data_IF_502401048781
#
_entry.id   IF_502401048781
#
_cell.length_a   1.000
_cell.length_b   1.000
_cell.length_c   1.000
_cell.angle_alpha   90.00
_cell.angle_beta   90.00
_cell.angle_gamma   90.00
#
_symmetry.space_group_name_H-M   'P 1'
#
loop_
_entity.id
_entity.type
_entity.pdbx_description
1 polymer ?
#
# COMPACT_ATOMS: atom_id res chain seq x y z
N UNK A 1 6.29 -1.40 -6.08
CA UNK A 1 6.06 -1.47 -4.52
C UNK A 1 4.89 -2.55 -3.86
N UNK A 2 4.74 -2.66 -2.93
CA UNK A 2 3.92 -3.45 -1.87
C UNK A 2 2.88 -2.84 -1.21
N UNK A 3 1.70 -2.69 -2.10
CA UNK A 3 0.50 -2.05 -1.60
C UNK A 3 -0.35 -2.64 -0.16
N UNK A 4 -0.55 -2.54 0.39
CA UNK A 4 -1.74 -2.71 1.64
C UNK A 4 -3.00 -2.30 2.26
N UNK A 5 -4.10 -2.92 1.80
CA UNK A 5 -5.53 -2.45 1.96
C UNK A 5 -6.77 -3.00 2.65
N UNK A 6 -7.29 -2.71 3.42
CA UNK A 6 -8.38 -3.04 4.27
C UNK A 6 -8.60 -2.01 4.94
N UNK A 7 -9.64 -2.68 6.19
CA UNK A 7 -10.46 -1.78 6.81
C UNK A 7 -9.55 -1.63 7.99
N UNK A 8 -9.07 -2.76 8.77
CA UNK A 8 -8.23 -2.72 9.71
C UNK A 8 -6.83 -3.75 9.23
N UNK A 9 -5.69 -3.13 10.27
CA UNK A 9 -4.46 -4.16 10.34
C UNK A 9 -3.33 -3.67 9.31
N UNK A 10 -3.62 -2.72 8.39
CA UNK A 10 -2.65 -1.69 7.39
C UNK A 10 -1.32 -1.87 8.19
N UNK A 11 -1.07 -1.25 8.90
CA UNK A 11 -0.06 -0.43 10.01
C UNK A 11 0.67 -1.53 10.57
N UNK A 12 0.02 -2.75 11.08
CA UNK A 12 0.29 -3.95 11.37
C UNK A 12 1.34 -5.12 10.52
N UNK A 13 0.65 -4.84 9.29
CA UNK A 13 1.26 -5.95 7.73
C UNK A 13 2.34 -4.76 7.72
N UNK A 14 2.03 -4.02 6.98
CA UNK A 14 3.36 -3.08 6.34
C UNK A 14 4.30 -2.82 7.65
N UNK A 15 4.42 -2.87 9.08
CA UNK A 15 5.51 -3.01 9.45
C UNK A 15 6.17 -4.40 9.87
N UNK A 16 5.26 -5.37 9.47
CA UNK A 16 5.79 -6.55 9.69
C UNK A 16 6.17 -7.35 8.18
N UNK A 17 5.63 -6.54 7.37
CA UNK A 17 6.48 -7.12 5.73
C UNK A 17 8.21 -6.25 6.06
N UNK A 18 8.36 -5.09 6.58
CA UNK A 18 9.29 -3.79 6.90
C UNK A 18 10.09 -4.31 7.62
N UNK A 19 9.77 -5.12 8.47
CA UNK A 19 10.83 -5.97 9.62
C UNK A 19 11.49 -7.02 8.98
N UNK A 20 10.68 -7.97 8.04
CA UNK A 20 11.03 -8.88 7.64
C UNK A 20 11.70 -8.70 6.41
N UNK A 21 11.59 -7.95 5.18
CA UNK A 21 12.99 -7.08 4.32
C UNK A 21 14.17 -6.43 4.96
N UNK A 22 14.18 -5.81 6.46
CA UNK A 22 15.06 -5.57 6.80
C UNK A 22 16.09 -6.57 7.63
N UNK A 23 15.67 -7.56 8.42
CA UNK A 23 16.24 -8.53 8.79
C UNK A 23 17.11 -9.09 7.63
N UNK A 24 16.32 -9.24 6.38
CA UNK A 24 16.69 -9.78 5.84
C UNK A 24 18.20 -8.93 4.93
N UNK A 25 18.39 -8.15 5.18
CA UNK A 25 19.04 -6.70 4.74
C UNK A 25 18.82 -6.09 3.32
N UNK A 26 17.58 -6.47 3.39
CA UNK A 26 17.27 -5.15 2.21
C UNK A 26 16.66 -4.11 1.94
N UNK A 27 16.86 -3.33 1.49
CA UNK A 27 16.70 -1.86 1.27
C UNK A 27 15.61 -1.86 1.52
N UNK A 28 14.52 -1.06 2.74
CA UNK A 28 13.06 -1.00 2.31
C UNK A 28 12.81 0.80 2.92
N UNK A 29 11.81 0.76 2.10
CA UNK A 29 10.86 2.35 2.68
C UNK A 29 9.30 1.95 3.32
N UNK A 30 8.84 2.51 4.15
CA UNK A 30 7.82 2.62 4.77
C UNK A 30 7.15 3.52 4.62
N UNK A 31 5.74 3.74 4.14
CA UNK A 31 4.62 5.01 3.89
C UNK A 31 3.56 4.64 4.82
N UNK A 32 2.82 5.40 5.73
CA UNK A 32 2.07 4.77 5.98
C UNK A 32 1.24 5.89 7.17
N UNK A 33 0.67 5.61 8.23
CA UNK A 33 0.18 6.19 9.44
C UNK A 33 1.00 6.74 10.52
N UNK A 34 2.06 6.68 10.01
CA UNK A 34 2.88 7.03 11.07
C UNK A 34 3.92 7.90 10.56
N UNK A 35 3.76 8.17 9.10
CA UNK A 35 4.85 9.01 8.39
C UNK A 35 5.33 7.96 6.97
N UNK A 36 6.29 8.34 6.80
CA UNK A 36 7.28 7.66 6.05
C UNK A 36 8.87 7.49 6.79
N UNK A 37 9.53 6.23 6.25
CA UNK A 37 10.73 6.14 6.74
C UNK A 37 11.80 5.23 6.03
N UNK A 38 12.54 4.98 5.48
CA UNK A 38 14.02 4.71 4.75
C UNK A 38 14.28 3.88 5.86
N UNK A 39 14.50 2.34 5.79
CA UNK A 39 15.64 1.51 6.73
C UNK A 39 16.60 1.07 5.25
N UNK A 40 17.97 2.03 5.85
CA UNK A 40 19.06 1.83 4.95
C UNK A 40 20.04 1.10 6.54
N UNK A 41 21.31 -0.16 6.17
CA UNK A 41 21.61 -0.73 6.93
C UNK A 41 22.92 0.25 7.37
N UNK A 42 23.05 1.12 6.76
CA UNK A 42 24.64 1.61 6.68
C UNK A 42 23.85 2.95 7.05
N UNK A 43 22.96 3.48 7.57
CA UNK A 43 22.52 5.11 8.01
C UNK A 43 21.98 4.85 9.76
N UNK A 44 21.62 3.34 10.02
CA UNK A 44 21.19 3.18 11.04
C UNK A 44 20.42 4.42 11.78
N UNK A 45 19.52 5.41 10.67
CA UNK A 45 18.40 5.76 11.13
C UNK A 45 16.95 5.24 11.01
N UNK A 46 16.62 5.18 11.88
CA UNK A 46 14.68 4.62 12.70
C UNK A 46 13.77 5.48 12.55
N UNK A 47 13.95 6.90 12.33
CA UNK A 47 13.14 8.39 12.17
C UNK A 47 12.00 8.27 11.85
N UNK A 48 11.24 8.88 12.08
CA UNK A 48 10.10 9.16 11.29
C UNK A 48 9.86 10.59 10.79
N UNK A 49 9.94 10.62 9.36
CA UNK A 49 9.46 11.67 8.81
C UNK A 49 8.06 11.81 8.55
N UNK A 50 7.18 13.13 8.70
CA UNK A 50 5.71 13.31 9.25
C UNK A 50 5.47 13.42 7.49
N UNK A 51 3.92 12.40 7.84
CA UNK A 51 3.23 13.24 6.35
C UNK A 51 1.68 13.24 7.27
N UNK A 52 1.15 14.20 6.63
CA UNK A 52 -0.55 14.82 7.35
C UNK A 52 -1.58 13.11 7.24
N UNK A 53 -1.51 12.19 6.11
CA UNK A 53 -2.09 11.68 5.84
C UNK A 53 -1.69 10.02 5.63
N UNK A 54 -2.30 9.16 5.95
CA UNK A 54 -1.71 7.59 5.91
C UNK A 54 -1.04 7.41 4.19
N UNK A 55 -2.31 7.40 3.59
CA UNK A 55 -1.71 7.48 2.10
C UNK A 55 -1.31 9.09 1.28
N UNK A 56 -0.13 9.60 1.39
CA UNK A 56 0.25 11.03 1.25
C UNK A 56 -0.04 11.69 0.09
N UNK A 57 -0.48 13.01 0.03
CA UNK A 57 -0.79 13.43 -1.53
C UNK A 57 0.21 13.03 -2.37
N UNK A 58 -0.54 13.15 -3.99
CA UNK A 58 -0.08 12.52 -5.33
C UNK A 58 1.73 13.11 -5.23
N UNK A 59 1.49 14.00 -5.51
CA UNK A 59 2.74 15.27 -5.45
C UNK A 59 3.79 15.13 -4.71
N UNK A 60 2.99 14.72 -3.39
CA UNK A 60 4.17 14.70 -2.07
C UNK A 60 4.73 13.11 -1.95
N UNK A 61 3.69 12.20 -2.42
CA UNK A 61 3.89 10.51 -2.62
C UNK A 61 5.27 10.56 -3.66
N UNK A 62 5.08 10.98 -4.76
CA UNK A 62 6.02 11.51 -5.84
C UNK A 62 7.31 11.58 -5.40
N UNK A 63 7.34 12.70 -4.64
CA UNK A 63 8.75 13.61 -3.97
C UNK A 63 9.15 12.25 -3.01
N UNK A 64 8.61 12.07 -2.25
CA UNK A 64 8.85 11.22 -1.22
C UNK A 64 9.45 9.85 -2.06
N UNK A 65 9.03 9.35 -2.88
CA UNK A 65 9.72 8.16 -3.27
C UNK A 65 10.69 8.07 -4.11
N UNK A 66 11.07 9.94 -5.03
CA UNK A 66 12.25 10.34 -5.69
C UNK A 66 13.27 10.37 -4.57
N UNK A 67 12.58 10.73 -3.11
CA UNK A 67 14.15 10.81 -2.27
C UNK A 67 14.53 9.89 -1.96
N UNK A 68 13.31 8.21 -1.33
CA UNK A 68 13.80 6.81 -1.21
C UNK A 68 14.53 6.35 -2.43
N UNK A 69 14.32 6.72 -3.47
CA UNK A 69 15.22 5.71 -4.49
C UNK A 69 16.57 6.73 -4.82
N UNK A 70 16.80 8.47 -4.87
CA UNK A 70 17.65 9.01 -5.11
C UNK A 70 18.73 8.88 -4.19
N UNK A 71 17.98 9.20 -2.74
CA UNK A 71 18.95 9.65 -1.60
C UNK A 71 19.33 8.06 -0.81
N UNK A 72 18.30 8.01 -0.87
CA UNK A 72 18.51 6.56 0.67
C UNK A 72 18.74 5.20 -0.63
N UNK A 73 19.03 5.03 -1.36
CA UNK A 73 18.83 3.67 -2.67
C UNK A 73 17.70 2.66 -1.78
N UNK A 74 17.00 3.41 -1.72
CA UNK A 74 16.03 2.30 -1.46
C UNK A 74 14.78 1.60 -2.62
N UNK A 75 14.88 -0.05 -2.79
CA UNK A 75 14.61 -0.43 -3.73
C UNK A 75 13.21 -0.99 -3.51
N UNK A 76 13.13 -1.22 -1.91
CA UNK A 76 11.41 -1.86 -2.24
C UNK A 76 11.09 -0.72 -1.14
N UNK A 77 9.42 -0.91 -1.56
CA UNK A 77 8.54 0.07 -0.34
C UNK A 77 7.22 -0.43 -0.32
N UNK A 78 7.15 -0.52 1.29
CA UNK A 78 5.82 -0.82 1.90
C UNK A 78 4.62 0.04 2.41
N UNK A 79 3.68 0.31 1.64
CA UNK A 79 3.26 0.96 1.67
C UNK A 79 1.31 1.34 1.99
N UNK A 80 0.68 1.78 3.14
CA UNK A 80 -0.61 1.53 3.37
C UNK A 80 -1.47 2.14 2.16
N UNK A 81 -1.96 1.45 2.01
CA UNK A 81 -3.06 2.33 0.89
C UNK A 81 -4.05 2.37 1.13
N UNK A 82 -5.08 3.69 1.77
CA UNK A 82 -5.95 3.89 2.03
C UNK A 82 -7.08 3.71 1.14
N UNK A 83 -8.39 3.77 1.71
CA UNK A 83 -9.44 4.04 0.69
C UNK A 83 -9.94 5.57 0.23
N UNK A 84 -9.92 6.29 1.23
CA UNK A 84 -9.39 7.80 0.66
C UNK A 84 -8.39 7.91 -0.15
N UNK A 85 -7.33 7.25 -0.06
CA UNK A 85 -5.93 7.83 -0.71
C UNK A 85 -6.48 7.20 -2.42
N UNK A 86 -6.63 5.90 -2.61
CA UNK A 86 -7.82 5.49 -4.05
C UNK A 86 -8.85 6.18 -4.66
N UNK A 87 -9.76 6.76 -3.47
CA UNK A 87 -10.92 7.53 -4.23
C UNK A 87 -10.49 8.59 -4.60
N UNK A 88 -9.28 9.21 -4.06
CA UNK A 88 -8.99 10.71 -4.62
C UNK A 88 -7.61 10.48 -5.38
N UNK A 89 -7.19 9.45 -6.00
CA UNK A 89 -6.16 9.32 -6.93
C UNK A 89 -4.73 9.54 -6.20
N UNK A 90 -4.64 9.44 -4.71
CA UNK A 90 -3.58 10.03 -4.34
C UNK A 90 -2.46 8.51 -4.91
N UNK A 91 -2.46 7.89 -5.41
CA UNK A 91 -1.53 6.77 -5.75
C UNK A 91 -1.63 6.79 -7.23
N UNK A 92 -2.03 8.33 -7.92
CA UNK A 92 -1.61 8.28 -9.52
C UNK A 92 -0.10 8.26 -9.79
N UNK A 93 -0.02 7.64 -10.34
CA UNK A 93 1.62 7.22 -10.92
C UNK A 93 1.77 6.50 -10.39
N UNK A 94 1.72 5.38 -9.79
CA UNK A 94 1.92 4.26 -8.58
C UNK A 94 2.09 3.17 -9.34
N UNK A 95 2.88 2.43 -9.22
CA UNK A 95 2.92 0.77 -9.86
C UNK A 95 3.22 -0.17 -8.80
N UNK A 96 2.00 -0.66 -8.45
CA UNK A 96 2.19 -2.21 -7.38
C UNK A 96 2.93 -3.39 -7.70
N UNK A 97 3.59 -3.90 -7.60
CA UNK A 97 4.05 -5.24 -8.15
C UNK A 97 3.24 -6.50 -6.90
N UNK A 98 2.77 -5.83 -5.79
CA UNK A 98 2.01 -6.79 -4.66
C UNK A 98 0.88 -5.87 -4.08
N UNK A 99 -0.18 -6.34 -4.29
CA UNK A 99 -1.32 -5.39 -3.90
C UNK A 99 -1.41 -6.96 -2.73
N UNK A 100 -1.99 -6.28 -1.03
CA UNK A 100 -2.69 -7.13 0.06
C UNK A 100 -3.83 -6.23 0.55
N UNK A 101 -5.48 -7.36 0.56
CA UNK A 101 -5.88 -7.14 1.65
C UNK A 101 -6.54 -7.66 2.80
N UNK A 102 -6.02 -6.61 3.77
CA UNK A 102 -6.11 -7.30 5.16
C UNK A 102 -7.81 -7.67 5.79
N UNK A 103 -8.78 -7.03 5.25
CA UNK A 103 -10.02 -7.33 5.33
C UNK A 103 -10.86 -6.33 4.86
N UNK A 104 -12.23 -6.21 5.37
CA UNK A 104 -13.19 -5.33 4.71
C UNK A 104 -14.23 -5.82 5.00
N UNK A 105 -14.52 -4.90 5.98
CA UNK A 105 -15.40 -4.87 7.28
C UNK A 105 -16.23 -2.97 6.87
N UNK A 106 -17.49 -2.57 7.54
CA UNK A 106 -18.22 -1.35 7.18
C UNK A 106 -17.01 -0.34 8.00
N UNK A 107 -17.14 0.68 7.24
CA UNK A 107 -16.26 2.06 7.66
C UNK A 107 -15.88 2.84 6.84
N UNK A 108 -16.09 3.89 7.28
CA UNK A 108 -15.68 5.15 6.58
C UNK A 108 -16.84 5.70 5.61
N UNK A 109 -17.64 5.52 6.17
CA UNK A 109 -19.14 5.73 5.27
C UNK A 109 -20.01 6.90 5.27
N UNK A 110 -19.29 7.93 5.99
CA UNK A 110 -19.31 9.16 5.87
C UNK A 110 -19.00 9.82 4.38
N UNK A 111 -17.94 9.25 3.85
CA UNK A 111 -17.34 9.66 2.48
C UNK A 111 -18.21 8.63 1.97
N UNK A 112 -17.70 7.14 1.76
CA UNK A 112 -18.04 6.37 0.54
C UNK A 112 -19.14 6.14 0.32
N UNK A 113 -20.17 7.26 1.30
CA UNK A 113 -21.75 7.17 1.04
C UNK A 113 -22.41 5.50 1.33
N UNK A 114 -21.86 4.44 0.96
CA UNK A 114 -22.61 2.64 0.15
C UNK A 114 -20.88 2.66 0.94
N UNK A 115 -21.10 0.91 1.07
CA UNK A 115 -20.70 -0.18 1.49
C UNK A 115 -20.07 -0.83 -0.01
N UNK A 116 -20.89 -0.22 -0.95
CA UNK A 116 -20.22 -0.72 -2.75
C UNK A 116 -19.43 -0.04 -3.24
N UNK A 117 -19.76 1.47 -2.81
CA UNK A 117 -18.56 2.23 -3.14
C UNK A 117 -17.48 2.18 -2.55
N UNK A 118 -17.35 2.16 -1.20
CA UNK A 118 -16.14 1.83 -0.42
C UNK A 118 -15.44 0.46 -1.16
N UNK A 119 -16.22 -0.88 -1.58
CA UNK A 119 -15.70 -1.60 -1.83
C UNK A 119 -15.04 -1.54 -3.05
N UNK A 120 -15.39 -0.86 -4.26
CA UNK A 120 -15.24 -0.53 -5.36
C UNK A 120 -13.99 0.15 -5.31
N UNK A 121 -13.76 1.05 -4.61
CA UNK A 121 -13.02 1.51 -4.36
C UNK A 121 -11.43 1.15 -4.00
N UNK A 122 -11.54 0.17 -2.92
CA UNK A 122 -10.85 -0.88 -2.10
C UNK A 122 -10.06 -1.70 -4.00
N UNK A 123 -10.52 -1.97 -4.41
CA UNK A 123 -10.98 -2.99 -5.73
C UNK A 123 -9.90 -2.40 -6.61
N UNK A 124 -10.16 -0.91 -6.64
CA UNK A 124 -9.04 0.06 -7.67
C UNK A 124 -7.44 -0.71 -7.38
N UNK A 125 -7.07 -0.83 -6.55
CA UNK A 125 -5.94 -1.16 -6.23
C UNK A 125 -5.22 -2.57 -6.77
N UNK A 126 -6.55 -3.47 -6.94
CA UNK A 126 -6.08 -4.98 -7.79
C UNK A 126 -6.83 -4.87 -8.99
N UNK A 127 -7.07 -4.26 -9.35
CA UNK A 127 -8.17 -3.98 -10.84
C UNK A 127 -7.17 -2.61 -12.07
N UNK A 128 -6.67 -1.73 -10.87
CA UNK A 128 -6.14 -0.76 -11.89
C UNK A 128 -4.37 -0.60 -11.63
N UNK A 129 -4.17 -0.18 -10.35
CA UNK A 129 -2.76 -0.43 -10.20
C UNK A 129 -2.02 -1.11 -9.78
N UNK A 130 -2.06 -2.47 -9.58
CA UNK A 130 -1.89 -3.72 -9.61
C UNK A 130 -1.69 -4.50 -11.33
N UNK A 131 -2.52 -4.24 -11.89
CA UNK A 131 -2.53 -4.42 -13.36
C UNK A 131 -1.56 -3.78 -14.03
N UNK A 132 -0.70 -3.07 -13.63
CA UNK A 132 0.15 -2.10 -14.65
C UNK A 132 1.56 -2.83 -14.13
N UNK A 133 1.65 -3.30 -12.90
CA UNK A 133 3.15 -4.64 -13.10
C UNK A 133 3.07 -5.85 -14.77
N UNK A 134 4.16 -5.92 -14.44
CA UNK A 134 4.34 -7.14 -15.77
C UNK A 134 4.28 -8.39 -14.82
N UNK A 135 4.69 -8.28 -13.43
CA UNK A 135 4.74 -9.67 -12.63
C UNK A 135 3.93 -9.21 -11.09
N UNK A 136 2.58 -9.14 -11.51
CA UNK A 136 1.38 -8.93 -10.26
C UNK A 136 1.53 -9.91 -9.54
N UNK A 137 1.63 -10.02 -8.15
CA UNK A 137 1.17 -10.47 -7.11
C UNK A 137 -0.15 -10.12 -6.20
N UNK A 138 -0.96 -10.65 -5.81
CA UNK A 138 -2.10 -10.38 -4.84
C UNK A 138 -2.47 -11.76 -3.78
N UNK A 139 -2.10 -10.72 -2.47
CA UNK A 139 -2.49 -11.55 -1.31
C UNK A 139 -3.80 -11.25 -0.46
N UNK A 140 -4.41 -11.87 -0.42
CA UNK A 140 -5.73 -11.92 -0.16
C UNK A 140 -6.48 -12.96 0.69
N UNK A 141 -6.59 -12.15 1.82
CA UNK A 141 -7.37 -13.35 3.23
C UNK A 141 -8.37 -13.61 2.42
N UNK A 142 -8.38 -15.35 2.62
CA UNK A 142 -9.58 -16.07 2.65
C UNK A 142 -10.57 -16.08 3.39
N UNK A 143 -10.09 -15.67 4.97
CA UNK A 143 -11.63 -15.30 5.68
C UNK A 143 -12.40 -14.56 5.70
N UNK A 144 -12.04 -13.17 4.97
CA UNK A 144 -12.88 -12.41 4.78
C UNK A 144 -13.83 -12.49 3.22
N UNK A 145 -15.43 -11.89 3.83
CA UNK A 145 -16.94 -12.34 2.96
C UNK A 145 -16.19 -11.98 1.50
N UNK A 146 -15.67 -10.71 0.80
CA UNK A 146 -15.33 -10.19 -0.09
C UNK A 146 -14.25 -10.78 -0.85
N UNK A 147 -13.97 -12.04 -0.54
CA UNK A 147 -12.44 -12.49 -0.96
C UNK A 147 -12.70 -12.49 -2.32
N UNK A 148 -13.97 -13.30 -2.82
CA UNK A 148 -14.26 -13.32 -3.82
C UNK A 148 -14.07 -12.19 -5.25
N UNK A 149 -14.84 -10.81 -4.47
CA UNK A 149 -14.99 -9.71 -5.27
C UNK A 149 -13.54 -9.59 -5.34
N UNK A 150 -12.50 -9.37 -4.46
CA UNK A 150 -11.05 -9.41 -4.66
C UNK A 150 -9.96 -10.17 -5.52
N UNK A 151 -10.25 -11.15 -5.38
CA UNK A 151 -9.93 -12.18 -6.45
C UNK A 151 -10.58 -11.82 -7.94
N UNK A 152 -11.53 -11.67 -8.29
CA UNK A 152 -11.96 -11.51 -9.61
C UNK A 152 -11.39 -9.83 -9.96
N UNK A 153 -11.05 -8.93 -8.93
CA UNK A 153 -10.56 -8.07 -9.39
C UNK A 153 -8.74 -7.96 -9.51
N UNK A 154 -8.88 -9.03 -9.86
CA UNK A 154 -7.23 -8.92 -9.80
C UNK A 154 -6.85 -9.33 -11.72
N UNK A 155 -6.07 -8.70 -12.18
CA UNK A 155 -5.46 -8.71 -13.72
C UNK A 155 -5.02 -10.55 -13.85
N UNK A 156 -5.41 -11.03 -14.60
CA UNK A 156 -5.79 -12.53 -15.14
C UNK A 156 -3.96 -13.05 -15.13
N UNK A 157 -3.04 -12.27 -15.39
CA UNK A 157 -1.14 -12.59 -14.77
C UNK A 157 -1.05 -12.62 -13.63
N UNK A 158 -1.61 -12.18 -12.71
CA UNK A 158 -1.30 -11.81 -10.87
C UNK A 158 -0.88 -13.78 -10.47
N UNK A 159 -0.16 -13.77 -9.39
CA UNK A 159 -0.36 -14.96 -8.71
C UNK A 159 -0.83 -14.34 -7.68
#
# INVERSE_FOLDING_TARGET
>A
MIGVTGTNGKTTVTHMIEKVLSDAKVTVGLIGSLGYRCHDHERNTNEYMKTDCTTPYAWLLQTILNEMKNKYHIENVVMEVSSYGLAVERVYGCEFSVAILTNFTQDHLSFHKTMDNYLQVKLLLFSKYLSRSLSPNAIINHDDPSYEQFINACPSNAQ
#
